data_IF_646159052542
#
_entry.id   IF_646159052542
#
_cell.length_a   1.000
_cell.length_b   1.000
_cell.length_c   1.000
_cell.angle_alpha   90.00
_cell.angle_beta   90.00
_cell.angle_gamma   90.00
#
_symmetry.space_group_name_H-M   'P 1'
#
loop_
_entity.id
_entity.type
_entity.pdbx_description
1 polymer ?
#
# COMPACT_ATOMS: atom_id res chain seq x y z
N UNK A 1 9.00 2.57 18.88
CA UNK A 1 8.08 2.56 17.78
C UNK A 1 6.66 2.63 18.35
N UNK A 2 6.59 4.34 17.91
CA UNK A 2 5.13 5.26 18.50
C UNK A 2 4.09 4.63 17.76
N UNK A 3 3.13 4.33 18.46
CA UNK A 3 1.71 3.59 18.10
C UNK A 3 1.25 5.15 17.53
N UNK A 4 1.53 6.32 17.34
CA UNK A 4 0.72 7.38 17.53
C UNK A 4 0.51 7.96 15.82
N UNK A 5 1.25 7.14 15.03
CA UNK A 5 1.66 7.04 13.41
C UNK A 5 0.38 6.50 12.63
N UNK A 6 -0.15 6.08 13.04
CA UNK A 6 -1.73 5.47 12.65
C UNK A 6 -2.60 6.35 12.03
N UNK A 7 -2.07 5.24 10.24
CA UNK A 7 -3.80 6.40 9.70
C UNK A 7 -5.09 5.67 9.56
N UNK A 8 -6.30 5.99 9.92
CA UNK A 8 -7.31 5.33 9.65
C UNK A 8 -7.72 5.58 7.94
N UNK A 9 -8.09 4.35 7.58
CA UNK A 9 -7.78 3.56 6.12
C UNK A 9 -9.53 4.15 5.75
N UNK A 10 -10.16 3.70 6.52
CA UNK A 10 -11.78 2.84 6.17
C UNK A 10 -12.08 2.32 7.38
N UNK A 11 -13.44 2.11 6.95
CA UNK A 11 -14.08 1.52 8.40
C UNK A 11 -13.37 0.52 8.85
N UNK A 12 -12.95 0.30 9.97
CA UNK A 12 -12.79 -1.12 10.61
C UNK A 12 -10.96 -0.89 9.96
N UNK A 13 -10.20 -0.61 9.50
CA UNK A 13 -9.18 -0.81 9.18
C UNK A 13 -8.28 0.52 9.32
N UNK A 14 -7.06 0.31 9.52
CA UNK A 14 -5.63 1.18 9.29
C UNK A 14 -4.84 1.02 9.06
N UNK A 15 -3.25 2.37 8.43
CA UNK A 15 -2.21 2.22 7.93
C UNK A 15 -1.39 2.23 9.04
N UNK A 16 -0.57 1.08 9.39
CA UNK A 16 -0.14 1.14 10.15
C UNK A 16 1.67 1.98 10.01
N UNK A 17 1.85 2.81 10.95
CA UNK A 17 3.16 3.83 11.00
C UNK A 17 4.29 3.15 10.74
N UNK A 18 4.32 2.15 11.72
CA UNK A 18 5.54 0.87 11.45
C UNK A 18 6.17 0.18 10.38
N UNK A 19 5.41 -0.05 9.72
CA UNK A 19 5.32 -0.71 8.39
C UNK A 19 4.82 -0.24 6.93
N UNK A 20 3.71 0.59 7.30
CA UNK A 20 2.66 1.40 6.45
C UNK A 20 1.67 -0.04 5.35
N UNK A 21 1.56 -1.14 6.37
CA UNK A 21 0.59 -2.42 5.66
C UNK A 21 -0.66 -2.29 6.19
N UNK A 22 -1.68 -2.25 5.74
CA UNK A 22 -3.49 -2.09 6.06
C UNK A 22 -2.88 -2.92 7.03
N UNK A 23 -4.34 -2.90 7.75
CA UNK A 23 -4.24 -3.79 9.17
C UNK A 23 -6.06 -3.67 9.50
N UNK A 24 -6.69 -4.91 9.68
CA UNK A 24 -8.04 -4.89 10.37
C UNK A 24 -8.00 -4.67 11.57
N UNK A 25 -8.58 -3.62 12.51
CA UNK A 25 -8.23 -3.37 14.02
C UNK A 25 -10.05 -3.75 14.37
N UNK A 26 -11.26 -3.40 13.47
CA UNK A 26 -12.42 -3.57 13.48
C UNK A 26 -13.34 -4.39 12.69
N UNK A 27 -12.85 -6.07 12.53
CA UNK A 27 -13.47 -6.65 11.55
C UNK A 27 -14.91 -6.90 10.93
N UNK A 28 -15.88 -6.10 11.83
CA UNK A 28 -17.44 -5.99 11.16
C UNK A 28 -17.65 -4.60 10.96
N UNK A 29 -16.75 -4.02 11.30
CA UNK A 29 -17.05 -2.69 9.99
C UNK A 29 -15.94 -2.56 9.25
N UNK A 30 -15.20 -3.44 9.08
CA UNK A 30 -14.21 -3.70 8.05
C UNK A 30 -15.11 -4.41 6.72
N UNK A 31 -16.16 -5.36 7.36
CA UNK A 31 -16.45 -6.12 6.00
C UNK A 31 -17.88 -5.27 6.30
N UNK A 32 -18.78 -4.85 6.70
CA UNK A 32 -19.91 -3.64 6.63
C UNK A 32 -19.47 -2.97 5.41
N UNK A 33 -18.10 -2.21 5.58
CA UNK A 33 -17.03 -1.04 4.60
C UNK A 33 -17.03 -1.59 3.15
N UNK A 34 -16.23 -3.26 3.67
CA UNK A 34 -16.75 -3.49 2.13
C UNK A 34 -17.53 -4.21 1.35
N UNK A 35 -18.91 -4.48 1.75
CA UNK A 35 -19.90 -5.12 1.45
C UNK A 35 -20.19 -4.85 -0.11
N UNK A 36 -20.41 -5.57 -1.20
CA UNK A 36 -21.04 -5.82 -2.21
C UNK A 36 -19.19 -5.68 -3.16
N UNK A 37 -18.17 -5.48 -2.58
CA UNK A 37 -16.89 -5.64 -3.10
C UNK A 37 -16.15 -6.59 -3.48
N UNK A 38 -16.11 -7.32 -5.07
CA UNK A 38 -15.67 -8.76 -4.92
C UNK A 38 -14.28 -8.88 -4.47
N UNK A 39 -13.93 -8.20 -3.90
CA UNK A 39 -12.15 -8.46 -3.73
C UNK A 39 -12.18 -8.07 -2.09
N UNK A 40 -13.75 -8.43 -1.43
CA UNK A 40 -13.47 -8.05 -0.08
C UNK A 40 -13.28 -9.27 0.99
N UNK A 41 -13.05 -10.42 0.52
CA UNK A 41 -12.54 -11.71 0.81
C UNK A 41 -10.57 -11.47 1.06
N UNK A 42 -10.29 -11.51 -0.61
CA UNK A 42 -8.79 -11.10 -0.57
C UNK A 42 -8.07 -10.15 0.26
N UNK A 43 -8.60 -8.55 0.41
CA UNK A 43 -8.43 -8.11 1.19
C UNK A 43 -8.51 -8.34 2.79
N UNK A 44 -9.25 -8.61 3.25
CA UNK A 44 -9.28 -9.44 4.58
C UNK A 44 -8.82 -10.52 5.07
N UNK A 45 -8.26 -11.31 4.02
CA UNK A 45 -6.75 -12.46 4.48
C UNK A 45 -6.18 -11.67 4.49
N UNK A 46 -5.96 -10.45 3.24
CA UNK A 46 -4.32 -9.83 3.57
C UNK A 46 -3.80 -9.19 4.90
N UNK A 47 -5.25 -8.25 5.31
CA UNK A 47 -4.87 -7.33 6.15
C UNK A 47 -5.15 -7.83 7.41
N UNK A 48 -5.47 -8.86 7.48
CA UNK A 48 -5.54 -10.02 9.09
C UNK A 48 -4.45 -10.63 8.98
N UNK A 49 -3.39 -10.78 8.17
CA UNK A 49 -2.38 -11.52 7.82
C UNK A 49 -1.80 -12.73 7.30
N UNK A 50 -2.70 -13.61 6.59
CA UNK A 50 -2.55 -14.18 5.75
C UNK A 50 -2.54 -14.07 4.21
N UNK A 51 -1.04 -13.22 3.66
CA UNK A 51 -0.86 -12.88 2.70
C UNK A 51 -1.14 -14.14 1.61
N UNK A 52 -0.79 -15.30 2.16
CA UNK A 52 -0.65 -16.48 1.03
C UNK A 52 -2.23 -16.83 0.77
N UNK A 53 -3.01 -16.72 1.70
CA UNK A 53 -4.48 -17.91 0.98
C UNK A 53 -4.66 -15.86 0.25
N UNK A 54 -4.70 -15.47 1.08
CA UNK A 54 -5.18 -13.91 -0.46
C UNK A 54 -4.59 -14.29 -1.76
N UNK A 55 -3.44 -14.60 -1.66
CA UNK A 55 -2.63 -14.59 -2.95
C UNK A 55 -3.66 -15.45 -4.25
N UNK A 56 -3.87 -16.60 -3.09
CA UNK A 56 -4.94 -18.23 -3.66
C UNK A 56 -6.32 -17.59 -3.98
N UNK A 57 -6.69 -16.61 -3.37
CA UNK A 57 -8.39 -16.49 -3.50
C UNK A 57 -7.95 -15.16 -4.57
N UNK A 58 -6.83 -14.47 -4.94
CA UNK A 58 -6.84 -13.71 -6.09
C UNK A 58 -6.51 -14.37 -7.38
N UNK A 59 -6.30 -15.63 -7.41
CA UNK A 59 -6.13 -16.78 -8.35
C UNK A 59 -7.44 -16.56 -9.77
N UNK A 60 -8.72 -16.89 -9.69
CA UNK A 60 -9.54 -17.01 -10.45
C UNK A 60 -10.20 -15.57 -11.04
N UNK A 61 -9.52 -14.53 -10.10
CA UNK A 61 -9.64 -12.59 -10.73
C UNK A 61 -9.31 -12.45 -12.16
N UNK A 62 -9.67 -11.82 -13.21
CA UNK A 62 -9.12 -11.12 -14.28
C UNK A 62 -8.17 -10.09 -13.45
N UNK A 63 -6.84 -10.42 -13.82
CA UNK A 63 -6.22 -9.60 -13.90
C UNK A 63 -6.45 -7.57 -14.24
N UNK A 64 -7.07 -7.31 -13.73
CA UNK A 64 -7.11 -5.75 -13.83
C UNK A 64 -6.28 -5.01 -13.18
N UNK A 65 -5.80 -3.36 -13.15
CA UNK A 65 -4.78 -3.29 -12.49
C UNK A 65 -5.14 -3.24 -10.84
N UNK A 66 -6.54 -3.28 -10.20
CA UNK A 66 -6.34 -3.54 -8.96
C UNK A 66 -6.25 -4.62 -8.25
N UNK A 67 -6.52 -5.90 -9.19
CA UNK A 67 -6.18 -7.57 -8.69
C UNK A 67 -4.43 -7.85 -8.97
N UNK A 68 -4.08 -6.56 -9.61
CA UNK A 68 -2.21 -6.89 -10.19
C UNK A 68 -1.68 -6.44 -8.98
N UNK A 69 -2.23 -5.12 -8.60
CA UNK A 69 -1.57 -4.50 -7.55
C UNK A 69 -1.98 -5.04 -6.27
N UNK A 70 -2.70 -5.78 -5.73
CA UNK A 70 -3.41 -6.52 -4.60
C UNK A 70 -2.54 -7.67 -4.69
N UNK A 71 -2.34 -8.59 -5.54
CA UNK A 71 -0.98 -9.35 -6.04
C UNK A 71 0.26 -8.52 -5.23
N UNK A 72 0.26 -8.07 -6.11
CA UNK A 72 1.76 -7.21 -5.82
C UNK A 72 2.29 -6.95 -3.99
N UNK A 73 1.18 -6.73 -3.58
CA UNK A 73 0.58 -6.06 -2.26
C UNK A 73 0.96 -7.53 -1.03
N UNK A 74 0.41 -8.60 -1.60
CA UNK A 74 0.69 -10.15 -1.15
C UNK A 74 2.34 -10.68 -1.47
N UNK A 75 2.85 -10.48 -2.74
CA UNK A 75 4.20 -10.90 -2.50
C UNK A 75 5.05 -10.18 -1.76
N UNK A 76 4.74 -8.62 -1.52
CA UNK A 76 5.57 -7.94 -0.96
C UNK A 76 5.64 -8.06 0.71
N UNK A 77 4.24 -8.69 1.36
CA UNK A 77 4.29 -9.08 2.35
C UNK A 77 4.69 -10.44 2.61
N UNK A 78 4.82 -11.57 1.65
CA UNK A 78 5.45 -12.78 1.32
C UNK A 78 7.39 -12.37 1.68
N UNK A 79 7.59 -11.36 1.42
CA UNK A 79 9.19 -11.45 0.86
C UNK A 79 9.34 -11.22 -0.26
N UNK A 80 8.77 -11.65 -1.74
CA UNK A 80 8.95 -11.56 -2.75
C UNK A 80 8.86 -10.12 -2.99
N UNK A 81 9.67 -9.18 -2.37
CA UNK A 81 9.39 -8.01 -2.74
C UNK A 81 10.25 -7.44 -4.50
N UNK A 82 10.72 -8.23 -4.39
CA UNK A 82 11.62 -8.02 -6.29
C UNK A 82 10.69 -7.96 -6.92
N UNK A 83 9.69 -8.81 -7.15
CA UNK A 83 8.32 -9.04 -7.52
C UNK A 83 7.41 -8.12 -7.59
N UNK A 84 7.06 -8.06 -6.09
CA UNK A 84 6.20 -7.15 -6.39
C UNK A 84 6.80 -5.50 -6.86
N UNK A 85 7.72 -5.14 -6.79
CA UNK A 85 8.67 -3.93 -7.35
C UNK A 85 8.62 -3.73 -8.62
N UNK A 86 8.71 -5.17 -9.32
CA UNK A 86 8.52 -5.12 -10.94
C UNK A 86 6.98 -4.97 -11.20
N UNK A 87 6.13 -5.72 -10.24
CA UNK A 87 4.48 -5.24 -11.04
C UNK A 87 4.43 -3.60 -10.77
N UNK A 88 4.71 -3.35 -9.97
CA UNK A 88 4.54 -1.96 -9.24
C UNK A 88 5.35 -0.87 -10.39
N UNK A 89 6.37 -0.96 -10.95
CA UNK A 89 7.01 -0.37 -11.81
C UNK A 89 6.37 0.15 -13.14
N UNK A 90 5.56 -1.80 -13.66
CA UNK A 90 4.46 -1.71 -14.85
C UNK A 90 3.38 -0.92 -14.33
N UNK A 91 2.96 -0.58 -13.07
CA UNK A 91 1.46 -0.20 -13.26
C UNK A 91 1.69 1.14 -13.16
N UNK A 92 2.81 1.58 -12.47
CA UNK A 92 2.94 3.03 -12.41
C UNK A 92 2.97 3.77 -13.81
N UNK A 93 4.08 3.23 -14.86
CA UNK A 93 4.12 3.46 -15.87
C UNK A 93 2.84 3.57 -16.66
N UNK A 94 1.79 2.32 -16.38
CA UNK A 94 0.50 2.23 -17.35
C UNK A 94 -0.57 3.42 -16.79
N UNK A 95 -0.43 3.63 -15.45
CA UNK A 95 -1.25 4.75 -15.09
C UNK A 95 -0.80 6.35 -15.14
N UNK A 96 0.44 6.89 -15.47
CA UNK A 96 0.88 7.82 -15.63
C UNK A 96 -0.28 8.69 -16.15
N UNK A 97 0.00 10.18 -15.63
CA UNK A 97 -1.08 11.27 -15.88
C UNK A 97 -2.61 10.72 -15.63
N UNK A 98 -2.83 9.38 -15.35
CA UNK A 98 -4.45 9.34 -15.02
C UNK A 98 -4.73 9.58 -13.39
N UNK A 99 -6.11 9.25 -12.96
CA UNK A 99 -6.30 9.38 -11.96
C UNK A 99 -6.06 8.03 -10.78
N UNK A 100 -5.66 7.11 -11.51
CA UNK A 100 -5.09 6.06 -10.63
C UNK A 100 -2.96 6.01 -10.52
N UNK A 101 -2.50 7.53 -11.28
CA UNK A 101 -1.26 7.20 -10.69
C UNK A 101 -0.76 7.50 -9.38
N UNK A 102 -1.65 8.30 -8.69
CA UNK A 102 -1.16 8.68 -7.11
C UNK A 102 -1.55 7.35 -6.18
N UNK A 103 -2.21 6.33 -6.47
CA UNK A 103 -2.81 5.14 -5.69
C UNK A 103 -1.28 4.00 -6.56
N UNK A 104 -1.43 3.92 -7.25
CA UNK A 104 -0.12 3.13 -8.03
C UNK A 104 1.80 3.50 -7.99
N UNK A 105 1.97 4.66 -7.47
CA UNK A 105 2.71 5.25 -6.74
C UNK A 105 3.07 4.98 -5.06
N UNK A 106 1.85 5.54 -4.39
CA UNK A 106 2.22 5.31 -2.97
C UNK A 106 1.95 3.59 -2.72
N UNK A 107 1.49 2.74 -3.68
CA UNK A 107 1.78 1.09 -3.46
C UNK A 107 3.63 1.20 -3.79
N UNK A 108 3.97 1.35 -5.12
CA UNK A 108 5.07 1.15 -5.61
C UNK A 108 5.95 1.43 -4.31
N UNK A 109 6.26 2.89 -3.36
CA UNK A 109 6.95 3.48 -2.67
C UNK A 109 7.05 2.39 -1.44
N UNK A 110 5.46 1.90 -1.05
CA UNK A 110 5.69 0.76 0.19
C UNK A 110 6.26 -0.72 -0.36
N UNK A 111 6.42 -1.00 -1.25
CA UNK A 111 7.08 -2.28 -2.04
C UNK A 111 8.74 -1.66 -1.79
N UNK A 112 9.35 -0.56 -2.33
CA UNK A 112 10.76 -0.51 -2.37
C UNK A 112 11.02 0.30 -0.58
N UNK A 113 9.99 0.57 -0.07
CA UNK A 113 10.47 0.71 1.33
C UNK A 113 10.55 -0.78 2.11
N UNK A 114 10.20 -2.21 1.78
CA UNK A 114 10.45 -3.54 1.77
C UNK A 114 11.90 -4.00 1.11
N UNK A 115 11.84 -2.99 0.13
CA UNK A 115 12.84 -3.65 -1.10
C UNK A 115 14.29 -2.91 0.08
N UNK A 116 14.42 -2.05 0.49
CA UNK A 116 15.24 -1.21 1.34
C UNK A 116 15.88 -0.38 0.17
N UNK A 117 14.91 0.38 -0.42
CA UNK A 117 15.33 1.60 -1.05
C UNK A 117 14.60 3.13 -0.50
N UNK A 118 14.59 3.14 0.06
CA UNK A 118 13.48 4.45 1.16
C UNK A 118 14.58 5.39 -0.33
N UNK A 119 15.53 5.74 -0.63
CA UNK A 119 15.44 7.25 -1.43
C UNK A 119 14.52 7.16 -2.78
N UNK A 120 14.01 5.66 -3.22
CA UNK A 120 13.39 5.55 -4.38
C UNK A 120 12.03 6.28 -3.74
N UNK A 121 11.84 5.63 -2.92
CA UNK A 121 10.35 5.76 -2.12
C UNK A 121 9.68 7.21 -1.63
N UNK A 122 10.78 8.01 -1.73
CA UNK A 122 10.92 9.48 -1.47
C UNK A 122 9.74 9.95 -2.89
N UNK A 123 10.55 9.55 -3.62
CA UNK A 123 10.28 10.16 -5.20
C UNK A 123 8.57 9.82 -4.89
N UNK A 124 8.57 8.39 -5.09
CA UNK A 124 6.93 8.16 -5.29
C UNK A 124 5.94 8.33 -4.38
N UNK A 125 6.66 8.36 -2.68
CA UNK A 125 5.42 8.95 -2.27
C UNK A 125 5.46 10.96 -2.21
N UNK A 126 6.52 11.11 -2.65
CA UNK A 126 6.54 13.34 -3.06
C UNK A 126 5.46 13.48 -3.80
N UNK A 127 5.40 12.39 -5.06
CA UNK A 127 5.02 12.67 -6.04
C UNK A 127 2.88 12.54 -6.08
N UNK A 128 2.64 10.98 -4.93
CA UNK A 128 1.94 10.63 -4.68
C UNK A 128 1.26 11.97 -3.05
N UNK A 129 1.52 12.36 -3.22
CA UNK A 129 1.33 13.83 -2.06
C UNK A 129 0.91 15.04 -2.89
N UNK A 130 1.55 15.13 -4.31
CA UNK A 130 1.42 16.26 -4.42
C UNK A 130 0.03 16.23 -5.60
N UNK A 131 -0.29 14.29 -6.25
CA UNK A 131 -1.45 14.17 -6.65
C UNK A 131 -2.43 14.29 -5.85
N UNK A 132 -2.38 14.60 -4.76
CA UNK A 132 -3.87 14.17 -4.06
C UNK A 132 -3.70 15.61 -3.02
N UNK A 133 -3.14 16.78 -3.11
CA UNK A 133 -3.10 17.69 -2.69
C UNK A 133 -4.58 18.07 -1.98
N UNK A 134 -5.50 18.37 -3.23
CA UNK A 134 -6.77 19.20 -3.25
C UNK A 134 -7.73 17.61 -3.40
N UNK A 135 -6.99 16.49 -2.78
CA UNK A 135 -8.18 15.38 -3.60
C UNK A 135 -9.00 14.89 -1.37
N UNK A 136 -8.90 13.03 -1.59
CA UNK A 136 -9.67 12.98 0.22
C UNK A 136 -8.37 13.19 1.00
N UNK A 137 -8.43 13.88 2.04
CA UNK A 137 -7.31 14.10 3.05
C UNK A 137 -7.02 12.72 3.98
N UNK A 138 -7.88 11.58 3.47
CA UNK A 138 -7.87 10.18 3.81
C UNK A 138 -5.95 9.73 3.12
N UNK A 139 -6.41 9.89 1.79
CA UNK A 139 -5.46 9.35 0.88
C UNK A 139 -4.32 10.60 1.14
N UNK A 140 -4.59 11.69 1.22
CA UNK A 140 -3.33 12.34 1.17
C UNK A 140 -2.86 12.16 3.06
N UNK A 141 -3.17 12.33 4.20
CA UNK A 141 -2.84 11.31 5.25
C UNK A 141 -2.15 10.23 5.31
N UNK A 142 -2.37 9.60 4.14
CA UNK A 142 -1.55 7.87 3.98
C UNK A 142 -0.26 8.21 3.48
N UNK A 143 -0.37 9.48 2.38
CA UNK A 143 0.52 9.84 1.46
C UNK A 143 2.11 10.18 2.42
N UNK A 144 1.36 11.15 3.13
CA UNK A 144 2.27 12.17 3.69
C UNK A 144 3.40 11.25 5.15
N UNK A 145 2.10 9.69 5.52
CA UNK A 145 2.66 9.31 6.59
C UNK A 145 3.53 8.25 5.80
N UNK A 146 3.71 7.41 4.50
CA UNK A 146 4.35 6.98 3.95
C UNK A 146 5.87 8.00 2.88
N UNK A 147 5.87 9.31 2.90
CA UNK A 147 6.68 10.05 2.86
C UNK A 147 7.57 10.38 3.99
N UNK A 148 6.85 10.74 5.27
CA UNK A 148 7.76 10.69 6.61
C UNK A 148 8.45 9.45 6.73
N UNK A 149 7.94 8.17 7.01
CA UNK A 149 8.61 6.74 7.24
C UNK A 149 9.80 6.80 6.12
N UNK A 150 9.51 7.03 4.73
CA UNK A 150 10.40 6.86 3.90
C UNK A 150 11.79 7.91 3.97
N UNK A 151 11.65 9.33 4.36
CA UNK A 151 12.67 10.23 4.81
C UNK A 151 12.90 9.35 5.68
N UNK A 152 12.47 8.94 7.49
CA UNK A 152 13.66 8.65 8.02
C UNK A 152 14.06 7.67 7.85
N UNK A 153 14.08 6.20 7.25
CA UNK A 153 14.64 5.33 6.75
C UNK A 153 16.01 5.76 5.81
N UNK A 154 15.86 6.72 5.27
CA UNK A 154 16.90 7.37 3.99
C UNK A 154 17.47 7.81 5.21
N UNK A 155 17.35 8.33 6.08
CA UNK A 155 18.58 9.48 7.21
C UNK A 155 18.97 8.42 7.81
N UNK A 156 18.80 7.14 8.38
CA UNK A 156 19.21 6.25 9.29
C UNK A 156 20.22 5.40 8.36
N UNK A 157 19.95 5.10 6.89
CA UNK A 157 20.67 4.80 6.23
C UNK A 157 22.25 5.42 5.70
N UNK A 158 22.07 6.61 6.17
CA UNK A 158 22.98 7.15 5.69
C UNK A 158 24.14 7.73 7.02
N UNK A 159 23.23 7.07 7.80
CA UNK A 159 24.84 7.30 9.45
C UNK A 159 25.13 5.42 9.65
N UNK A 160 25.19 4.77 9.24
CA UNK A 160 25.64 3.37 8.73
C UNK A 160 26.51 3.63 8.47
#
# INVERSE_FOLDING_TARGET
MDPDDDVPGGPGWIIRGGDLRPVVVDLAAFRTGLHGDPLAHCLELLWTGDPAAALAALAPFDRTARVRALRADCLRDLGDVRAAVREYDVLVSETAGTSREAVMRQHRGKALLAAGDPALAIVDFTLAVELRRSGDPVLLASARQGLSVAVRRARSAATD
#
